data_IF_720021675596
#
_entry.id   IF_720021675596
#
_cell.length_a   1.000
_cell.length_b   1.000
_cell.length_c   1.000
_cell.angle_alpha   90.00
_cell.angle_beta   90.00
_cell.angle_gamma   90.00
#
_symmetry.space_group_name_H-M   'P 1'
#
loop_
_entity.id
_entity.type
_entity.pdbx_description
1 polymer ?
#
# COMPACT_ATOMS: atom_id res chain seq x y z
N UNK A 1 4.50 8.90 4.35
CA UNK A 1 5.62 9.52 3.22
C UNK A 1 7.38 10.43 4.31
N UNK A 2 6.86 11.42 4.51
CA UNK A 2 8.56 12.06 5.46
C UNK A 2 8.89 11.02 6.05
N UNK A 3 7.88 10.69 6.83
CA UNK A 3 8.46 10.47 8.37
C UNK A 3 9.30 8.74 8.05
N UNK A 4 8.35 8.17 6.83
CA UNK A 4 9.18 6.45 6.60
C UNK A 4 10.50 6.68 6.05
N UNK A 5 10.82 7.86 5.05
CA UNK A 5 11.93 8.31 4.57
C UNK A 5 12.82 8.34 5.55
N UNK A 6 12.56 9.43 6.25
CA UNK A 6 13.68 9.68 7.78
C UNK A 6 13.80 8.38 8.21
N UNK A 7 12.78 7.43 8.51
CA UNK A 7 13.33 6.54 9.73
C UNK A 7 13.54 5.18 9.40
N UNK A 8 13.76 5.38 8.04
CA UNK A 8 13.98 4.30 6.80
C UNK A 8 15.92 4.12 7.21
N UNK A 9 16.36 2.41 7.60
CA UNK A 9 17.38 2.18 6.85
C UNK A 9 18.05 2.78 5.93
N UNK A 10 17.20 2.66 4.87
CA UNK A 10 17.89 3.13 3.50
C UNK A 10 16.74 4.38 2.98
N UNK A 11 17.12 5.53 3.26
CA UNK A 11 16.03 6.94 2.88
C UNK A 11 16.26 6.92 1.15
N UNK A 12 17.49 6.50 0.52
CA UNK A 12 17.25 6.70 -1.13
C UNK A 12 16.48 5.53 -1.65
N UNK A 13 16.35 4.45 -1.20
CA UNK A 13 15.82 3.32 -1.64
C UNK A 13 14.12 3.78 -1.63
N UNK A 14 13.78 4.43 0.02
CA UNK A 14 12.61 4.70 0.14
C UNK A 14 11.95 5.84 -0.42
N UNK A 15 12.41 6.96 -0.83
CA UNK A 15 12.30 8.22 -1.85
C UNK A 15 11.88 7.28 -3.20
N UNK A 16 12.70 6.24 -3.84
CA UNK A 16 12.57 5.68 -4.72
C UNK A 16 11.48 5.26 -5.12
N UNK A 17 11.17 4.32 -4.01
CA UNK A 17 9.84 3.75 -3.94
C UNK A 17 8.54 4.12 -3.71
N UNK A 18 8.94 5.52 -3.31
CA UNK A 18 7.42 6.63 -3.13
C UNK A 18 7.14 7.46 -4.38
N UNK A 19 8.23 7.69 -5.32
CA UNK A 19 7.99 8.43 -6.30
C UNK A 19 7.60 7.34 -7.40
N UNK A 20 7.85 6.21 -7.26
CA UNK A 20 7.37 5.01 -8.14
C UNK A 20 5.63 4.67 -7.70
N UNK A 21 5.29 4.98 -6.83
CA UNK A 21 4.03 4.50 -6.36
C UNK A 21 3.24 5.79 -6.81
N UNK A 22 4.11 7.04 -6.88
CA UNK A 22 3.30 8.37 -7.66
C UNK A 22 3.26 7.84 -9.31
N UNK A 23 3.93 7.30 -9.93
CA UNK A 23 4.35 7.31 -11.17
C UNK A 23 5.02 8.71 -11.83
N UNK A 24 5.44 9.08 -11.06
CA UNK A 24 6.21 10.28 -11.55
C UNK A 24 8.07 9.78 -11.93
N UNK A 25 8.37 10.38 -13.41
CA UNK A 25 10.13 9.87 -13.50
C UNK A 25 10.70 10.71 -12.65
N UNK A 26 12.17 10.04 -12.92
CA UNK A 26 13.07 11.29 -12.56
C UNK A 26 13.37 12.07 -13.32
N UNK A 27 12.99 12.26 -14.46
CA UNK A 27 12.75 13.76 -15.50
C UNK A 27 11.92 14.45 -14.74
N UNK A 28 10.62 14.08 -14.71
CA UNK A 28 9.40 15.07 -14.22
C UNK A 28 10.12 15.34 -12.98
N UNK A 29 10.22 14.69 -12.18
CA UNK A 29 10.75 15.08 -10.78
C UNK A 29 11.91 16.27 -10.72
N UNK A 30 12.38 15.94 -11.56
CA UNK A 30 13.99 16.76 -11.12
C UNK A 30 13.40 18.23 -12.13
N UNK A 31 12.78 18.21 -13.42
CA UNK A 31 12.17 19.38 -13.99
C UNK A 31 11.37 20.38 -12.89
N UNK A 32 10.23 19.73 -12.27
CA UNK A 32 9.69 19.94 -11.56
C UNK A 32 10.29 21.30 -10.36
N UNK A 33 11.58 19.83 -10.03
CA UNK A 33 12.56 20.65 -8.71
C UNK A 33 13.49 21.59 -8.76
N UNK A 34 13.38 22.03 -10.43
CA UNK A 34 14.99 22.91 -11.10
C UNK A 34 16.31 22.16 -10.93
N UNK A 35 15.99 20.87 -11.12
CA UNK A 35 17.91 20.32 -10.70
C UNK A 35 17.69 19.37 -12.17
N UNK A 36 18.74 18.92 -12.24
CA UNK A 36 18.82 18.02 -12.86
C UNK A 36 18.12 16.00 -12.71
N UNK A 37 18.17 14.97 -13.93
CA UNK A 37 17.47 13.81 -13.13
C UNK A 37 18.47 13.46 -12.46
N UNK A 38 20.18 13.64 -12.40
CA UNK A 38 21.37 13.06 -12.11
C UNK A 38 21.23 13.32 -10.97
N UNK A 39 20.56 14.20 -10.53
CA UNK A 39 20.63 15.03 -8.94
C UNK A 39 19.70 13.62 -8.13
N UNK A 40 18.37 13.73 -8.78
CA UNK A 40 17.29 12.62 -8.19
C UNK A 40 18.14 11.18 -8.15
N UNK A 41 18.68 10.61 -9.32
CA UNK A 41 19.51 9.40 -9.33
C UNK A 41 20.27 9.41 -8.31
N UNK A 42 21.31 10.48 -7.41
CA UNK A 42 21.69 10.60 -6.56
C UNK A 42 21.51 10.24 -5.58
N UNK A 43 20.18 10.71 -5.09
CA UNK A 43 19.78 10.65 -3.91
C UNK A 43 19.08 9.40 -4.02
N UNK A 44 18.13 8.65 -4.73
CA UNK A 44 17.43 7.21 -5.12
C UNK A 44 18.51 6.39 -4.87
N UNK A 45 19.91 6.34 -5.34
CA UNK A 45 21.11 5.23 -5.12
C UNK A 45 21.67 5.45 -3.95
N UNK A 46 21.22 6.20 -2.98
CA UNK A 46 22.39 6.53 -1.35
C UNK A 46 23.58 6.52 -1.85
N UNK A 47 24.07 7.83 -3.03
CA UNK A 47 25.42 7.99 -3.32
C UNK A 47 25.21 9.38 -2.52
N UNK A 48 24.22 9.94 -2.08
CA UNK A 48 23.88 10.82 -0.87
C UNK A 48 24.03 10.29 0.31
N UNK A 49 25.01 9.74 0.96
CA UNK A 49 24.61 9.29 2.61
C UNK A 49 23.51 10.31 2.99
N UNK A 50 22.17 10.40 3.46
CA UNK A 50 21.40 10.57 4.13
C UNK A 50 20.96 12.04 4.10
N UNK A 51 20.06 11.88 2.88
CA UNK A 51 19.23 12.84 2.68
C UNK A 51 18.95 14.38 3.96
N UNK A 52 19.46 15.64 3.80
CA UNK A 52 18.53 15.90 4.77
C UNK A 52 17.18 16.46 4.77
N UNK A 53 16.50 16.22 5.96
CA UNK A 53 15.45 16.25 6.07
C UNK A 53 14.25 17.77 5.07
N UNK A 54 15.49 18.99 5.10
CA UNK A 54 14.90 20.05 4.26
C UNK A 54 14.91 19.69 2.14
N UNK A 55 15.61 18.39 2.42
CA UNK A 55 15.74 17.87 0.76
C UNK A 55 14.41 16.78 0.49
N UNK A 56 14.49 16.45 1.93
CA UNK A 56 13.12 15.21 1.77
C UNK A 56 11.98 15.60 1.48
N UNK A 57 11.77 16.32 2.70
CA UNK A 57 10.25 17.73 2.01
C UNK A 57 10.05 18.33 1.65
N UNK A 58 11.19 19.18 0.48
CA UNK A 58 11.18 19.41 -1.19
C UNK A 58 10.46 18.07 -1.56
N UNK A 59 11.27 16.75 -1.69
CA UNK A 59 11.01 15.83 -2.78
C UNK A 59 9.86 15.44 -2.46
N UNK A 60 9.11 14.91 -1.77
CA UNK A 60 7.91 14.77 -0.71
C UNK A 60 6.71 15.65 -1.13
N UNK A 61 7.21 17.06 -0.94
CA UNK A 61 6.34 18.06 -1.66
C UNK A 61 5.94 18.00 -3.00
N UNK A 62 7.45 17.62 -3.53
CA UNK A 62 7.07 17.80 -5.20
C UNK A 62 6.30 16.45 -5.87
N UNK A 63 6.32 15.84 -4.89
CA UNK A 63 5.36 14.32 -5.44
C UNK A 63 3.98 14.42 -5.44
N UNK A 64 4.20 15.33 -4.30
CA UNK A 64 2.38 15.41 -3.66
C UNK A 64 1.58 16.77 -5.04
N UNK A 65 2.37 17.69 -4.74
CA UNK A 65 1.84 18.63 -6.49
C UNK A 65 2.09 18.16 -7.35
N UNK A 66 3.17 17.16 -8.19
CA UNK A 66 2.78 16.92 -9.11
C UNK A 66 1.74 15.81 -9.67
N UNK A 67 1.49 14.91 -8.44
CA UNK A 67 0.01 14.53 -8.87
C UNK A 67 -1.30 14.49 -8.68
N UNK A 68 -1.12 16.10 -7.61
CA UNK A 68 -2.51 17.15 -7.60
C UNK A 68 -2.62 17.57 -8.98
N UNK A 69 -1.81 17.93 -9.84
CA UNK A 69 -1.61 18.74 -11.22
C UNK A 69 -2.21 17.71 -12.64
N UNK A 70 -2.09 16.21 -11.86
CA UNK A 70 -2.65 14.91 -12.47
C UNK A 70 -3.76 14.22 -12.06
N UNK A 71 -4.89 15.26 -11.38
CA UNK A 71 -5.73 15.19 -10.54
C UNK A 71 -5.67 14.18 -9.88
N UNK A 72 -4.60 14.07 -8.77
CA UNK A 72 -4.63 14.06 -7.53
C UNK A 72 -5.02 12.59 -7.30
N UNK A 73 -4.64 11.87 -8.20
CA UNK A 73 -5.45 10.32 -7.33
C UNK A 73 -5.00 9.72 -6.63
N UNK A 74 -3.42 9.64 -6.50
CA UNK A 74 -2.76 9.32 -5.50
C UNK A 74 -3.43 9.96 -4.33
N UNK A 75 -3.29 10.89 -4.30
CA UNK A 75 -3.67 12.16 -2.91
C UNK A 75 -4.48 11.82 -2.12
N UNK A 76 -5.78 11.71 -3.15
CA UNK A 76 -7.47 11.89 -2.77
C UNK A 76 -7.56 10.13 -2.33
N UNK A 77 -6.73 8.72 -2.89
CA UNK A 77 -7.16 8.01 -2.25
C UNK A 77 -6.25 7.68 -0.50
N UNK A 78 -5.23 8.40 -0.59
CA UNK A 78 -4.76 8.67 0.63
C UNK A 78 -5.54 9.16 1.71
N UNK A 79 -6.29 10.60 0.90
CA UNK A 79 -7.12 11.12 1.81
C UNK A 79 -8.13 10.72 2.70
N UNK A 80 -9.09 9.83 1.68
CA UNK A 80 -9.97 9.07 1.53
C UNK A 80 -9.69 8.04 2.52
N UNK A 81 -8.81 7.45 3.09
CA UNK A 81 -8.22 6.53 4.05
C UNK A 81 -8.13 7.20 5.25
N UNK A 82 -7.24 8.67 5.08
CA UNK A 82 -7.28 9.56 6.38
C UNK A 82 -8.33 10.10 7.12
N UNK A 83 -9.36 10.81 6.33
CA UNK A 83 -10.70 11.45 6.69
C UNK A 83 -11.76 10.24 7.33
N UNK A 84 -11.57 8.90 6.64
CA UNK A 84 -13.03 7.94 7.14
C UNK A 84 -12.92 7.05 8.35
N UNK A 85 -12.05 7.50 9.40
CA UNK A 85 -11.71 7.09 10.51
C UNK A 85 -11.45 5.38 10.12
N UNK A 86 -10.75 5.46 9.11
CA UNK A 86 -10.42 4.42 8.88
C UNK A 86 -8.68 3.62 9.31
N UNK A 87 -8.03 5.23 9.60
CA UNK A 87 -6.71 4.96 10.02
C UNK A 87 -6.67 4.02 11.20
N UNK A 88 -7.52 4.02 11.84
CA UNK A 88 -7.35 2.87 13.28
C UNK A 88 -7.70 1.32 12.76
N UNK A 89 -8.40 0.83 11.25
CA UNK A 89 -8.97 -0.03 11.04
C UNK A 89 -7.73 -0.03 9.91
N UNK A 90 -7.28 0.17 8.72
CA UNK A 90 -6.21 0.05 8.06
C UNK A 90 -4.78 0.25 8.72
N UNK A 91 -4.11 -1.16 8.87
CA UNK A 91 -2.51 -0.78 8.73
C UNK A 91 -1.26 -0.50 7.92
N UNK A 92 -1.90 -0.71 6.77
CA UNK A 92 -1.10 -0.56 5.33
C UNK A 92 -1.67 -1.00 4.46
N UNK A 93 -2.12 -0.30 2.90
CA UNK A 93 -2.08 -0.72 1.96
C UNK A 93 -1.25 0.03 0.58
N UNK A 94 -0.92 -1.18 -0.22
CA UNK A 94 0.05 -0.72 -1.20
C UNK A 94 -0.82 -0.99 -2.79
N UNK A 95 -0.86 -0.34 -3.59
CA UNK A 95 -0.75 -1.00 -4.76
C UNK A 95 0.72 -1.14 -5.42
N UNK A 96 0.68 -2.16 -6.76
CA UNK A 96 1.69 -2.30 -6.89
C UNK A 96 1.70 -2.30 -8.38
N UNK A 97 2.90 -1.43 -9.02
CA UNK A 97 3.12 -1.05 -10.74
C UNK A 97 2.80 -2.08 -11.37
N UNK A 98 3.04 -3.58 -10.93
CA UNK A 98 2.91 -4.01 -11.98
C UNK A 98 1.75 -5.37 -11.01
N UNK A 99 0.91 -6.48 -12.10
CA UNK A 99 0.61 -7.23 -11.05
C UNK A 99 2.04 -8.68 -10.61
N UNK A 100 1.46 -8.64 -9.47
CA UNK A 100 2.01 -9.76 -8.48
C UNK A 100 1.69 -10.62 -8.88
N UNK A 101 2.42 -11.84 -8.94
CA UNK A 101 1.56 -13.69 -8.86
C UNK A 101 1.47 -13.93 -7.84
N UNK A 102 0.24 -14.75 -7.63
CA UNK A 102 -0.18 -15.26 -5.83
C UNK A 102 0.40 -15.83 -5.12
N UNK A 103 0.93 -16.77 -6.18
CA UNK A 103 2.42 -17.58 -5.19
C UNK A 103 3.58 -17.22 -5.32
N UNK A 104 4.24 -16.32 -5.67
CA UNK A 104 5.01 -15.54 -5.53
C UNK A 104 4.82 -14.27 -4.38
N UNK A 105 3.66 -13.85 -3.79
CA UNK A 105 2.94 -13.01 -2.65
C UNK A 105 3.38 -14.05 -1.37
N UNK A 106 2.48 -15.00 -1.62
CA UNK A 106 2.21 -16.41 -0.37
C UNK A 106 3.37 -16.88 0.03
N UNK A 107 4.54 -16.62 -0.86
CA UNK A 107 5.82 -17.27 -0.96
C UNK A 107 6.63 -16.25 0.32
N UNK A 108 6.59 -14.67 -0.37
CA UNK A 108 6.92 -13.98 0.41
C UNK A 108 6.92 -13.78 1.66
N UNK A 109 5.23 -13.77 1.87
CA UNK A 109 4.58 -13.57 3.35
C UNK A 109 4.72 -14.60 4.32
N UNK A 110 5.32 -16.17 3.25
CA UNK A 110 5.44 -17.23 4.31
C UNK A 110 4.01 -17.91 4.58
N UNK A 111 3.20 -17.89 3.57
CA UNK A 111 1.59 -17.90 3.59
C UNK A 111 1.31 -19.31 2.85
N UNK A 112 0.44 -20.25 3.65
CA UNK A 112 -0.02 -21.36 3.70
C UNK A 112 -1.25 -21.69 2.40
N UNK A 113 -1.44 -22.20 1.83
CA UNK A 113 -2.02 -22.18 0.68
C UNK A 113 -3.46 -22.98 1.13
N UNK A 114 -4.10 -22.44 1.61
CA UNK A 114 -5.25 -23.41 1.98
C UNK A 114 -6.74 -23.58 0.95
N UNK A 115 -7.15 -22.62 0.29
CA UNK A 115 -8.37 -23.03 -0.69
C UNK A 115 -7.98 -22.18 -1.72
N UNK A 116 -8.69 -22.20 -2.79
CA UNK A 116 -9.03 -21.76 -3.78
C UNK A 116 -8.26 -21.99 -5.15
N UNK A 117 -7.95 -20.67 -6.29
CA UNK A 117 -7.23 -20.83 -7.58
C UNK A 117 -6.16 -19.57 -7.23
N UNK A 118 -4.46 -20.30 -7.32
CA UNK A 118 -3.94 -19.51 -6.85
C UNK A 118 -3.03 -19.01 -8.42
N UNK A 119 -3.34 -19.80 -9.18
CA UNK A 119 -2.83 -19.01 -10.49
C UNK A 119 -3.69 -17.82 -11.21
N UNK A 120 -3.13 -16.85 -10.35
CA UNK A 120 -3.74 -15.69 -10.73
C UNK A 120 -2.49 -14.83 -10.02
N UNK A 121 -3.01 -13.32 -10.63
CA UNK A 121 -2.09 -12.12 -10.24
C UNK A 121 -3.07 -11.31 -9.20
N UNK A 122 -2.17 -10.69 -8.29
CA UNK A 122 -2.99 -9.84 -7.70
C UNK A 122 -2.19 -7.93 -7.78
N UNK A 123 -3.25 -6.94 -7.49
CA UNK A 123 -2.49 -5.97 -8.15
C UNK A 123 -1.91 -4.93 -6.81
N UNK A 124 -2.02 -5.27 -5.55
CA UNK A 124 -1.76 -4.75 -4.14
C UNK A 124 -2.41 -5.62 -3.02
N UNK A 125 -2.30 -5.21 -2.06
CA UNK A 125 -2.55 -5.33 -0.30
C UNK A 125 -2.89 -4.37 0.13
N UNK A 126 -3.78 -4.98 1.23
CA UNK A 126 -4.69 -3.80 2.50
C UNK A 126 -3.90 -5.01 3.93
N UNK A 127 -3.40 -4.51 4.78
CA UNK A 127 -3.40 -4.88 6.00
C UNK A 127 -4.26 -4.73 7.17
N UNK A 128 -5.52 -5.40 7.56
CA UNK A 128 -6.64 -4.84 8.14
C UNK A 128 -6.69 -5.29 9.96
N UNK A 129 -7.17 -4.61 10.77
CA UNK A 129 -7.57 -4.94 12.36
C UNK A 129 -8.83 -5.42 12.00
N UNK A 130 -8.76 -6.99 12.14
CA UNK A 130 -9.86 -7.49 11.62
C UNK A 130 -10.93 -6.86 12.62
N UNK A 131 -10.27 -7.09 14.04
CA UNK A 131 -11.96 -6.44 15.03
C UNK A 131 -12.48 -5.59 14.94
N UNK A 132 -11.78 -4.33 14.43
CA UNK A 132 -12.45 -3.16 13.98
C UNK A 132 -13.04 -2.74 12.71
N UNK A 133 -12.46 -3.82 11.58
CA UNK A 133 -13.24 -3.60 10.53
C UNK A 133 -14.40 -4.14 10.50
N UNK A 134 -14.55 -5.53 11.50
CA UNK A 134 -16.18 -6.18 11.89
C UNK A 134 -17.34 -5.26 12.09
N UNK A 135 -16.53 -4.42 13.72
CA UNK A 135 -16.98 -3.61 14.32
C UNK A 135 -17.41 -2.26 14.31
N UNK A 136 -16.50 -1.94 13.20
CA UNK A 136 -16.86 -0.74 13.35
C UNK A 136 -17.41 0.27 11.92
N UNK A 137 -16.90 -0.83 10.86
CA UNK A 137 -17.55 -0.28 9.34
C UNK A 137 -18.57 -0.53 8.86
N UNK A 138 -18.85 0.40 8.27
CA UNK A 138 -20.59 0.33 7.69
C UNK A 138 -20.23 -0.71 6.61
N UNK A 139 -20.97 -1.34 5.80
CA UNK A 139 -21.09 -1.99 4.54
C UNK A 139 -20.09 -0.71 3.42
N UNK A 140 -20.69 0.17 3.50
CA UNK A 140 -19.91 1.47 2.58
C UNK A 140 -18.63 1.45 2.79
N UNK A 141 -18.00 1.44 3.91
CA UNK A 141 -16.72 1.60 4.04
C UNK A 141 -15.74 0.97 4.23
N UNK A 142 -16.41 -0.73 4.08
CA UNK A 142 -15.91 -1.89 3.77
C UNK A 142 -15.67 -1.92 2.68
N UNK A 143 -15.88 -1.58 1.61
CA UNK A 143 -15.21 -1.26 0.29
C UNK A 143 -14.18 -0.36 0.31
N UNK A 144 -14.00 0.57 0.79
CA UNK A 144 -12.50 1.07 0.56
C UNK A 144 -11.17 0.21 1.05
N UNK A 145 -11.69 -0.94 1.50
CA UNK A 145 -10.47 -1.78 1.68
C UNK A 145 -10.26 -2.40 0.98
N UNK A 146 -10.96 -2.78 -0.55
CA UNK A 146 -10.18 -3.02 -2.16
C UNK A 146 -9.69 -1.54 -2.42
N UNK A 147 -8.97 -0.59 -2.09
CA UNK A 147 -8.47 0.77 -2.66
C UNK A 147 -8.54 0.40 -4.22
N UNK A 148 -7.65 0.27 -4.95
CA UNK A 148 -8.44 1.07 -6.72
C UNK A 148 -8.76 -0.10 -7.07
N UNK A 149 -8.72 -1.46 -6.75
CA UNK A 149 -8.88 -2.69 -7.39
C UNK A 149 -9.17 -3.74 -6.26
N UNK A 150 -9.98 -4.40 -7.09
CA UNK A 150 -10.53 -5.63 -6.34
C UNK A 150 -9.41 -7.21 -6.53
N UNK A 151 -8.46 -7.29 -7.30
CA UNK A 151 -7.48 -8.00 -7.46
C UNK A 151 -6.71 -7.63 -6.44
N UNK A 152 -6.78 -8.03 -5.21
CA UNK A 152 -5.93 -7.76 -3.68
C UNK A 152 -5.42 -8.43 -3.42
N UNK A 153 -4.91 -9.03 -2.25
CA UNK A 153 -4.83 -9.99 -0.85
C UNK A 153 -5.48 -8.55 0.19
N UNK A 154 -6.49 -9.32 0.59
CA UNK A 154 -7.14 -8.39 1.71
C UNK A 154 -6.68 -9.34 3.23
N UNK A 155 -5.47 -8.78 4.21
CA UNK A 155 -4.69 -9.61 4.96
C UNK A 155 -5.64 -8.85 6.59
N UNK A 156 -6.47 -10.40 6.74
CA UNK A 156 -6.90 -9.59 8.19
C UNK A 156 -6.07 -10.37 9.08
N UNK A 157 -5.84 -9.43 10.17
CA UNK A 157 -5.09 -9.49 11.41
C UNK A 157 -5.64 -9.55 12.34
N UNK A 158 -5.17 -10.11 13.66
CA UNK A 158 -6.16 -10.93 14.91
C UNK A 158 -7.19 -11.58 14.58
N UNK A 159 -7.11 -12.70 13.98
CA UNK A 159 -8.15 -13.19 13.70
C UNK A 159 -8.21 -14.23 14.78
N UNK A 160 -9.09 -15.10 15.30
CA UNK A 160 -9.26 -15.82 16.01
C UNK A 160 -10.03 -16.91 15.22
N UNK A 161 -10.98 -17.29 14.38
CA UNK A 161 -11.46 -18.32 13.98
C UNK A 161 -11.44 -17.86 12.27
N UNK A 162 -11.22 -17.49 11.86
CA UNK A 162 -11.71 -16.96 10.37
C UNK A 162 -12.91 -16.97 10.32
N UNK A 163 -13.55 -17.51 10.68
CA UNK A 163 -15.13 -17.21 10.26
C UNK A 163 -15.73 -15.51 9.79
N UNK A 164 -15.52 -15.06 10.79
CA UNK A 164 -15.96 -13.33 11.07
C UNK A 164 -15.28 -12.42 9.59
N UNK A 165 -13.94 -12.67 9.55
CA UNK A 165 -13.74 -11.95 8.09
C UNK A 165 -14.30 -12.79 6.96
N UNK A 166 -14.79 -13.92 6.49
CA UNK A 166 -15.18 -14.45 5.42
C UNK A 166 -16.44 -14.55 5.76
N UNK A 167 -17.23 -14.39 6.62
CA UNK A 167 -18.48 -13.82 6.74
C UNK A 167 -18.62 -12.34 6.09
N UNK A 168 -17.59 -11.47 6.55
CA UNK A 168 -17.64 -9.75 6.26
C UNK A 168 -17.52 -10.03 4.44
N UNK A 169 -16.96 -10.41 4.17
CA UNK A 169 -16.24 -10.84 2.51
C UNK A 169 -17.81 -11.68 1.70
N UNK A 170 -18.13 -12.42 2.34
CA UNK A 170 -19.66 -12.72 1.94
C UNK A 170 -20.65 -11.85 1.66
N UNK A 171 -20.64 -10.90 2.54
CA UNK A 171 -22.13 -10.31 2.74
C UNK A 171 -21.54 -9.07 1.74
N UNK A 172 -20.34 -9.11 0.93
CA UNK A 172 -19.99 -7.93 0.28
C UNK A 172 -20.14 -8.24 -1.50
N UNK A 173 -20.79 -7.42 -2.19
CA UNK A 173 -21.04 -7.93 -3.95
C UNK A 173 -19.28 -7.70 -4.65
N UNK A 174 -18.15 -7.35 -4.00
CA UNK A 174 -16.73 -7.43 -4.34
C UNK A 174 -16.12 -8.61 -3.95
N UNK A 175 -15.42 -9.15 -4.19
CA UNK A 175 -14.20 -10.39 -4.17
C UNK A 175 -13.17 -10.39 -4.63
N UNK A 176 -11.92 -10.01 -3.13
CA UNK A 176 -10.69 -9.67 -3.12
C UNK A 176 -10.06 -10.67 -4.25
N UNK A 177 -9.10 -10.33 -4.60
CA UNK A 177 -8.36 -11.30 -5.38
C UNK A 177 -7.67 -12.39 -4.40
N UNK A 178 -7.26 -12.24 -3.43
CA UNK A 178 -7.00 -13.15 -2.33
C UNK A 178 -7.24 -12.56 -0.62
N UNK A 179 -7.21 -13.63 -0.03
CA UNK A 179 -7.49 -13.36 1.72
C UNK A 179 -6.20 -13.79 2.30
N UNK A 180 -6.04 -13.49 3.26
CA UNK A 180 -5.16 -13.86 3.87
C UNK A 180 -5.71 -14.18 5.26
N UNK A 181 -5.31 -14.86 6.35
CA UNK A 181 -5.93 -14.78 7.75
C UNK A 181 -4.48 -15.02 8.82
N UNK A 182 -4.27 -13.62 9.16
CA UNK A 182 -3.19 -13.94 10.23
C UNK A 182 -3.41 -14.34 11.85
N UNK A 183 -2.65 -15.52 12.03
CA UNK A 183 -2.46 -15.46 13.66
C UNK A 183 -3.36 -16.82 13.58
N UNK A 184 -3.82 -17.46 12.51
CA UNK A 184 -4.68 -18.25 13.17
C UNK A 184 -3.59 -19.79 13.35
N UNK A 185 -3.48 -20.24 13.97
CA UNK A 185 -3.12 -21.73 13.75
C UNK A 185 -3.71 -22.82 13.36
N UNK A 186 -2.83 -24.20 12.23
CA UNK A 186 -3.48 -24.99 11.69
C UNK A 186 -4.98 -25.84 12.55
N UNK A 187 -6.11 -25.36 11.91
CA UNK A 187 -6.89 -26.12 12.26
C UNK A 187 -7.04 -27.71 12.68
N UNK A 188 -6.76 -27.99 13.64
CA UNK A 188 -6.79 -29.31 14.68
C UNK A 188 -7.71 -30.00 13.69
#
# INVERSE_FOLDING_TARGET
MAGEVTLSDDPGETLKKWRKNFEISQAELSKFLGTSPSVISDYESGRRKSPGTLIVGRIVGALLELDMQKGGKKLHSYESILRSGLANVIYDMYEYSTPLPLENFAELIRAEKIVGDFNKAINGYTIIDSVKAILGLSSNEFYRLYGWSTERALIFTKVSTGKSPMVAIRVTNLKPGAVVLHGLNEPE
#
